data_IF_647387575394
#
_entry.id   IF_647387575394
#
_cell.length_a   1.000
_cell.length_b   1.000
_cell.length_c   1.000
_cell.angle_alpha   90.00
_cell.angle_beta   90.00
_cell.angle_gamma   90.00
#
_symmetry.space_group_name_H-M   'P 1'
#
loop_
_entity.id
_entity.type
_entity.pdbx_description
1 polymer ?
#
# COMPACT_ATOMS: atom_id res chain seq x y z
N UNK A 1 15.12 -1.43 -16.85
CA UNK A 1 14.10 -0.44 -16.38
C UNK A 1 13.23 -0.36 -17.56
N UNK A 2 11.84 -1.04 -16.80
CA UNK A 2 10.69 -1.01 -18.11
C UNK A 2 10.24 0.20 -18.26
N UNK A 3 8.99 -0.08 -19.29
CA UNK A 3 8.76 1.58 -20.10
C UNK A 3 8.02 1.93 -18.85
N UNK A 4 6.92 1.94 -18.16
CA UNK A 4 6.39 1.77 -16.60
C UNK A 4 6.94 2.82 -15.95
N UNK A 5 7.96 1.93 -15.87
CA UNK A 5 9.14 2.93 -14.88
C UNK A 5 9.34 3.87 -15.32
N UNK A 6 9.86 4.23 -16.47
CA UNK A 6 10.76 5.13 -17.46
C UNK A 6 9.63 6.16 -17.42
N UNK A 7 8.56 6.11 -18.03
CA UNK A 7 7.38 7.07 -18.03
C UNK A 7 7.03 7.29 -16.83
N UNK A 8 6.66 7.15 -15.41
CA UNK A 8 5.86 7.63 -14.43
C UNK A 8 7.44 8.66 -13.61
N UNK A 9 8.40 8.55 -14.00
CA UNK A 9 9.86 8.94 -14.13
C UNK A 9 9.86 10.04 -14.83
N UNK A 10 10.05 10.08 -15.85
CA UNK A 10 10.02 11.28 -16.71
C UNK A 10 8.84 12.07 -17.01
N UNK A 11 7.54 11.20 -16.45
CA UNK A 11 6.37 12.41 -15.85
C UNK A 11 6.84 13.44 -14.19
N UNK A 12 7.39 11.86 -13.25
CA UNK A 12 7.87 12.93 -11.96
C UNK A 12 8.65 14.30 -12.24
N UNK A 13 10.05 13.96 -13.46
CA UNK A 13 10.66 15.15 -13.36
C UNK A 13 9.97 16.43 -13.55
N UNK A 14 8.62 16.14 -14.54
CA UNK A 14 8.01 17.60 -14.77
C UNK A 14 6.62 18.43 -14.12
N UNK A 15 5.88 16.57 -13.59
CA UNK A 15 4.63 16.90 -12.85
C UNK A 15 5.07 16.91 -11.31
N UNK A 16 6.02 17.49 -10.81
CA UNK A 16 6.66 17.76 -9.52
C UNK A 16 6.99 18.99 -9.06
N UNK A 17 6.90 19.69 -8.14
CA UNK A 17 7.67 20.86 -8.12
C UNK A 17 9.47 20.66 -7.89
N UNK A 18 10.12 21.65 -8.20
CA UNK A 18 11.76 21.80 -7.99
C UNK A 18 11.98 21.10 -6.47
N UNK A 19 12.66 20.64 -6.95
CA UNK A 19 13.07 20.30 -5.04
C UNK A 19 14.13 21.67 -5.12
N UNK A 20 14.58 22.60 -5.62
CA UNK A 20 15.73 23.33 -5.03
C UNK A 20 16.86 22.88 -5.21
N UNK A 21 17.78 21.93 -5.29
CA UNK A 21 18.60 20.96 -5.72
C UNK A 21 19.31 21.48 -6.91
N UNK A 22 20.25 21.97 -7.62
CA UNK A 22 21.24 22.06 -9.04
C UNK A 22 21.50 20.51 -9.04
N UNK A 23 20.81 19.96 -9.78
CA UNK A 23 20.95 18.62 -10.36
C UNK A 23 22.81 18.90 -10.85
N UNK A 24 23.78 19.75 -11.24
CA UNK A 24 24.89 20.08 -11.92
C UNK A 24 25.46 20.38 -11.27
N UNK A 25 25.49 20.66 -9.86
CA UNK A 25 26.43 21.63 -9.29
C UNK A 25 27.19 21.06 -8.44
N UNK A 26 28.73 21.41 -8.85
CA UNK A 26 29.31 20.57 -7.60
C UNK A 26 29.67 20.77 -6.48
N UNK A 27 29.17 20.16 -5.69
CA UNK A 27 28.99 20.67 -4.03
C UNK A 27 29.69 20.25 -3.27
N UNK A 28 29.75 21.02 -2.24
CA UNK A 28 31.11 20.60 -0.82
C UNK A 28 30.34 19.75 -0.27
N UNK A 29 31.18 18.62 0.59
CA UNK A 29 30.75 17.49 1.61
C UNK A 29 30.49 18.56 2.97
N UNK A 30 31.61 19.21 3.23
CA UNK A 30 31.53 19.41 4.87
C UNK A 30 30.44 20.88 4.68
N UNK A 31 29.87 21.45 3.81
CA UNK A 31 28.90 22.66 3.57
C UNK A 31 27.65 22.70 3.18
N UNK A 32 27.66 21.92 2.35
CA UNK A 32 26.11 21.48 2.23
C UNK A 32 24.90 21.30 2.96
N UNK A 33 24.09 22.08 3.08
CA UNK A 33 22.66 21.78 3.21
C UNK A 33 21.42 22.09 2.32
N UNK A 34 20.50 21.13 2.44
CA UNK A 34 19.82 21.30 1.29
C UNK A 34 19.07 22.35 1.59
N UNK A 35 18.21 23.50 0.50
CA UNK A 35 16.85 23.81 0.85
C UNK A 35 15.77 23.80 1.77
N UNK A 36 15.16 24.94 2.17
CA UNK A 36 14.07 24.45 2.41
C UNK A 36 12.79 23.71 2.32
N UNK A 37 12.92 23.95 0.43
CA UNK A 37 12.01 23.14 -0.65
C UNK A 37 11.88 21.71 -1.02
N UNK A 38 13.28 21.41 -0.31
CA UNK A 38 13.85 19.64 -0.22
C UNK A 38 13.01 19.17 0.06
N UNK A 39 12.29 18.60 -1.07
CA UNK A 39 11.78 16.94 -0.59
C UNK A 39 12.70 15.50 -0.64
N UNK A 40 12.00 14.72 -0.59
CA UNK A 40 12.41 13.28 -0.66
C UNK A 40 11.44 12.74 -1.25
N UNK A 41 11.94 11.40 -2.41
CA UNK A 41 10.86 10.45 -2.94
C UNK A 41 11.26 9.10 -2.10
N UNK A 42 10.24 8.48 -1.23
CA UNK A 42 9.81 7.29 -0.84
C UNK A 42 9.44 6.07 -2.16
N UNK A 43 10.72 4.88 -2.37
CA UNK A 43 10.36 3.95 -2.78
C UNK A 43 11.50 2.67 -2.50
N UNK A 44 11.37 1.43 -3.11
CA UNK A 44 12.67 0.94 -3.16
C UNK A 44 14.09 0.69 -3.59
N UNK A 45 14.97 0.49 -2.19
CA UNK A 45 15.91 1.17 -2.65
C UNK A 45 16.65 0.64 -4.09
N UNK A 46 16.04 -0.33 -4.66
CA UNK A 46 16.41 -0.95 -5.99
C UNK A 46 16.13 0.53 -7.40
N UNK A 47 15.34 1.40 -6.80
CA UNK A 47 14.62 2.65 -8.16
C UNK A 47 15.22 3.61 -7.63
N UNK A 48 16.49 4.05 -6.68
CA UNK A 48 16.93 5.54 -6.07
C UNK A 48 17.71 5.69 -6.93
N UNK A 49 18.66 5.04 -7.45
CA UNK A 49 19.33 5.64 -8.86
C UNK A 49 18.52 6.14 -10.05
N UNK A 50 17.29 5.53 -10.22
CA UNK A 50 16.31 5.89 -11.44
C UNK A 50 16.00 7.14 -11.11
N UNK A 51 15.11 7.38 -9.95
CA UNK A 51 14.73 8.43 -9.47
C UNK A 51 15.53 9.60 -9.27
N UNK A 52 17.17 9.51 -8.56
CA UNK A 52 17.68 10.89 -8.81
C UNK A 52 17.70 10.80 -10.13
N UNK A 53 18.64 10.18 -11.33
CA UNK A 53 18.92 10.18 -12.95
C UNK A 53 17.68 10.82 -13.51
N UNK A 54 17.17 10.03 -13.84
CA UNK A 54 15.72 10.41 -14.52
C UNK A 54 14.94 11.80 -14.07
N UNK A 55 14.07 11.09 -13.26
CA UNK A 55 13.53 12.52 -12.34
C UNK A 55 14.17 13.51 -11.62
N UNK A 56 15.24 13.21 -11.36
CA UNK A 56 15.87 14.47 -10.71
C UNK A 56 15.26 15.29 -9.45
N UNK A 57 15.12 13.91 -9.03
CA UNK A 57 14.46 13.87 -7.70
C UNK A 57 15.27 13.33 -6.51
N UNK A 58 15.38 13.77 -5.30
CA UNK A 58 15.53 13.25 -4.02
C UNK A 58 15.36 11.54 -3.81
N UNK A 59 16.11 10.46 -4.23
CA UNK A 59 14.87 9.25 -3.33
C UNK A 59 16.10 9.30 -2.00
N UNK A 60 14.66 8.60 -1.01
CA UNK A 60 14.80 8.47 -0.09
C UNK A 60 15.70 6.51 1.06
N UNK A 61 15.58 6.06 -0.29
CA UNK A 61 16.68 5.13 -0.36
C UNK A 61 17.52 4.31 -1.49
N UNK A 62 18.75 4.08 -1.74
CA UNK A 62 19.14 4.13 -2.75
C UNK A 62 19.77 3.04 -2.88
N UNK A 63 20.78 2.23 -3.93
CA UNK A 63 21.00 1.07 -4.52
C UNK A 63 22.11 0.99 -4.28
N UNK A 64 23.22 1.70 -3.26
CA UNK A 64 24.04 1.37 -2.30
C UNK A 64 23.35 0.67 -0.68
N UNK A 65 22.18 0.46 -0.95
CA UNK A 65 21.84 0.34 0.38
C UNK A 65 21.70 1.09 1.88
N UNK A 66 21.64 3.01 0.82
CA UNK A 66 21.74 3.83 1.99
C UNK A 66 19.75 3.90 2.23
N UNK A 67 19.81 3.98 3.60
CA UNK A 67 18.15 4.76 3.42
C UNK A 67 17.27 3.29 3.65
N UNK A 68 17.92 2.04 3.18
CA UNK A 68 16.94 0.41 3.09
C UNK A 68 16.33 0.33 4.72
N UNK A 69 17.24 -0.27 6.02
CA UNK A 69 16.73 -0.67 6.83
C UNK A 69 17.01 0.45 8.24
N UNK A 70 16.81 -0.30 9.59
CA UNK A 70 16.14 0.55 10.94
C UNK A 70 15.12 0.77 10.49
N UNK A 71 14.23 1.24 11.92
CA UNK A 71 13.22 1.81 12.28
C UNK A 71 12.62 3.06 11.09
N UNK A 72 13.34 3.80 10.49
CA UNK A 72 13.36 4.59 9.56
C UNK A 72 13.80 4.55 8.06
N UNK A 73 14.14 3.12 8.41
CA UNK A 73 14.07 3.04 6.40
C UNK A 73 12.78 2.65 5.79
N UNK A 74 13.10 2.67 4.27
CA UNK A 74 12.44 1.99 2.93
C UNK A 74 11.48 0.98 3.71
N UNK A 75 12.17 -0.35 4.21
CA UNK A 75 11.75 -1.38 4.65
C UNK A 75 10.76 -1.04 6.18
N UNK A 76 10.89 -0.21 6.92
CA UNK A 76 9.81 0.09 7.74
C UNK A 76 8.68 0.60 7.23
N UNK A 77 9.24 1.75 6.68
CA UNK A 77 7.80 2.68 6.07
C UNK A 77 6.71 1.38 4.98
N UNK A 78 7.20 0.87 4.37
CA UNK A 78 6.15 -0.02 3.50
C UNK A 78 5.48 -1.32 3.83
N UNK A 79 6.42 -1.59 4.98
CA UNK A 79 5.54 -2.76 6.22
C UNK A 79 4.45 -2.11 7.16
N UNK A 80 5.09 -1.08 7.42
CA UNK A 80 3.99 -0.93 8.38
C UNK A 80 2.85 -0.65 8.54
N UNK A 81 2.24 -1.07 9.66
CA UNK A 81 0.25 -1.50 9.74
C UNK A 81 -0.26 -0.69 9.58
N UNK A 82 0.37 0.52 10.28
CA UNK A 82 -0.42 1.82 10.79
C UNK A 82 -0.16 3.13 9.94
N UNK A 83 -1.31 4.11 9.86
CA UNK A 83 -1.05 5.19 9.34
C UNK A 83 0.11 6.34 9.80
N UNK A 84 -0.27 6.35 11.33
CA UNK A 84 0.70 6.79 11.92
C UNK A 84 2.59 6.95 12.16
N UNK A 85 2.74 5.02 12.03
CA UNK A 85 3.83 5.21 11.83
C UNK A 85 4.65 5.21 10.57
N UNK A 86 3.81 4.74 9.28
CA UNK A 86 3.95 5.17 8.02
C UNK A 86 4.53 6.91 8.03
N UNK A 87 3.73 7.59 8.33
CA UNK A 87 3.70 9.17 8.73
C UNK A 87 5.30 9.70 9.40
N UNK A 88 5.13 9.28 10.83
CA UNK A 88 6.62 9.49 11.15
C UNK A 88 7.51 9.33 10.55
N UNK A 89 7.75 7.97 9.72
CA UNK A 89 9.19 7.56 8.84
C UNK A 89 8.92 8.47 7.33
N UNK A 90 7.72 8.92 6.73
CA UNK A 90 7.69 9.97 6.07
C UNK A 90 8.21 11.52 6.36
N UNK A 91 7.91 11.71 7.33
CA UNK A 91 8.21 13.00 8.44
C UNK A 91 9.57 13.51 8.18
N UNK A 92 10.33 12.39 9.20
CA UNK A 92 11.73 12.17 9.36
C UNK A 92 12.49 12.00 8.16
N UNK A 93 11.47 11.56 6.76
CA UNK A 93 12.88 11.13 5.87
C UNK A 93 12.62 12.84 5.00
N UNK A 94 11.32 13.49 5.22
CA UNK A 94 11.22 14.55 4.32
C UNK A 94 10.35 14.12 2.80
N UNK A 95 9.85 12.80 3.32
CA UNK A 95 9.19 12.34 2.26
C UNK A 95 8.12 13.29 1.55
N UNK A 96 8.02 13.34 0.31
CA UNK A 96 6.93 14.17 -0.18
C UNK A 96 5.81 13.17 -1.38
N UNK A 97 6.66 12.65 -1.83
CA UNK A 97 6.21 11.57 -2.84
C UNK A 97 6.19 10.54 -2.76
N UNK A 98 5.52 9.58 -2.76
CA UNK A 98 6.12 7.58 -2.64
C UNK A 98 5.62 7.05 -4.48
N UNK A 99 6.97 6.31 -4.75
CA UNK A 99 6.77 5.60 -5.70
C UNK A 99 6.71 4.15 -5.31
N UNK A 100 5.20 3.38 -5.80
CA UNK A 100 5.67 2.31 -5.90
C UNK A 100 4.97 1.20 -7.15
N UNK A 101 5.64 0.10 -7.00
CA UNK A 101 4.76 -1.05 -8.68
C UNK A 101 4.69 -2.32 -7.92
N UNK A 102 4.34 -2.60 -8.87
CA UNK A 102 3.47 -4.55 -8.74
C UNK A 102 4.19 -5.57 -7.70
N UNK A 103 5.87 -5.37 -8.39
CA UNK A 103 6.75 -5.93 -7.72
C UNK A 103 6.57 -5.73 -6.51
N UNK A 104 7.15 -4.39 -5.70
CA UNK A 104 7.34 -4.15 -4.60
C UNK A 104 5.95 -4.93 -3.58
N UNK A 105 4.93 -4.65 -4.42
CA UNK A 105 3.34 -5.22 -3.77
C UNK A 105 3.51 -7.04 -3.98
N UNK A 106 4.10 -7.45 -4.54
CA UNK A 106 4.39 -8.75 -4.86
C UNK A 106 5.76 -9.54 -4.93
N UNK A 107 6.28 -9.60 -5.55
CA UNK A 107 7.89 -10.32 -5.53
C UNK A 107 8.92 -10.06 -5.09
N UNK A 108 8.83 -8.91 -4.39
CA UNK A 108 9.61 -7.98 -3.59
C UNK A 108 9.33 -7.66 -2.49
N UNK A 109 8.39 -8.12 -2.16
CA UNK A 109 7.73 -8.29 -0.61
C UNK A 109 8.79 -8.90 0.17
N UNK A 110 9.02 -9.86 0.45
CA UNK A 110 10.02 -10.90 0.81
C UNK A 110 10.95 -10.30 1.26
N UNK A 111 11.89 -9.38 0.52
CA UNK A 111 13.12 -8.91 0.84
C UNK A 111 13.00 -7.59 1.74
N UNK A 112 11.69 -6.98 0.95
CA UNK A 112 11.61 -5.84 2.16
C UNK A 112 10.73 -6.09 3.77
N UNK A 113 10.29 -7.64 3.72
CA UNK A 113 10.01 -7.85 5.31
C UNK A 113 11.29 -8.36 5.87
N UNK A 114 12.14 -8.80 5.35
CA UNK A 114 13.64 -9.47 5.58
C UNK A 114 14.10 -8.59 6.12
N UNK A 115 14.51 -7.23 5.44
CA UNK A 115 15.01 -6.05 5.80
C UNK A 115 14.35 -5.44 6.89
N UNK A 116 13.52 -5.34 7.17
CA UNK A 116 12.34 -5.06 8.20
C UNK A 116 13.01 -5.62 9.78
N UNK A 117 11.99 -6.92 9.16
CA UNK A 117 12.59 -8.27 10.70
C UNK A 117 13.43 -9.19 10.02
N UNK A 118 14.51 -9.50 10.02
CA UNK A 118 15.49 -10.41 9.40
C UNK A 118 14.43 -11.78 10.05
N UNK A 119 14.30 -12.18 11.20
CA UNK A 119 14.00 -13.28 12.04
C UNK A 119 12.27 -13.51 11.35
N UNK A 120 12.18 -12.63 11.17
CA UNK A 120 10.64 -13.00 11.03
C UNK A 120 10.21 -12.89 9.31
N UNK A 121 10.77 -12.63 8.73
CA UNK A 121 10.48 -12.59 7.21
C UNK A 121 9.12 -12.02 6.55
N UNK A 122 9.13 -12.45 5.17
CA UNK A 122 7.86 -12.44 5.14
C UNK A 122 6.72 -13.27 5.50
N UNK A 123 7.20 -14.42 6.26
CA UNK A 123 6.09 -15.68 6.99
C UNK A 123 4.78 -14.97 7.43
N UNK A 124 4.47 -14.28 8.26
CA UNK A 124 3.69 -13.80 9.03
C UNK A 124 2.52 -12.48 8.19
N UNK A 125 3.08 -12.26 6.64
CA UNK A 125 2.36 -11.51 6.08
C UNK A 125 2.07 -12.66 4.97
N UNK A 126 3.02 -13.16 4.45
CA UNK A 126 3.01 -14.33 2.86
C UNK A 126 3.50 -15.77 2.82
N UNK A 127 2.18 -16.41 3.81
CA UNK A 127 3.03 -17.51 4.37
C UNK A 127 2.64 -18.37 3.13
N UNK A 128 3.53 -19.22 3.16
CA UNK A 128 3.59 -20.49 2.31
C UNK A 128 2.80 -21.89 2.47
N UNK A 129 1.92 -22.46 2.22
CA UNK A 129 1.35 -24.02 2.47
C UNK A 129 1.32 -24.78 1.50
N UNK A 130 1.47 -26.12 1.69
CA UNK A 130 1.53 -26.92 0.96
C UNK A 130 -0.34 -27.60 1.10
N UNK A 131 -0.57 -27.96 -0.44
CA UNK A 131 -1.73 -27.88 -1.00
C UNK A 131 -2.12 -29.22 -1.12
N UNK A 132 -3.01 -30.42 -1.14
CA UNK A 132 -2.72 -31.27 -1.82
C UNK A 132 -3.37 -31.21 -3.26
N UNK A 133 -3.30 -32.03 -4.41
CA UNK A 133 -3.45 -31.80 -5.57
C UNK A 133 -5.25 -32.29 -6.03
N UNK A 134 -4.87 -33.19 -5.53
CA UNK A 134 -6.14 -33.87 -5.05
C UNK A 134 -6.82 -34.24 -3.04
N UNK A 135 -7.54 -33.61 -2.72
CA UNK A 135 -7.80 -34.05 -1.35
C UNK A 135 -8.07 -34.94 -1.00
N UNK A 136 -9.14 -35.72 -1.82
CA UNK A 136 -9.29 -37.68 -1.82
C UNK A 136 -7.93 -37.98 -2.31
N UNK A 137 -6.77 -38.22 -2.04
CA UNK A 137 -5.87 -38.91 -2.72
C UNK A 137 -4.72 -38.22 -2.66
N UNK A 138 -4.04 -37.42 -1.69
CA UNK A 138 -2.95 -36.37 -2.05
C UNK A 138 -1.61 -37.22 -2.16
N UNK A 139 -1.03 -37.47 -3.66
CA UNK A 139 0.18 -37.84 -3.90
C UNK A 139 0.66 -37.04 -4.43
N UNK A 140 0.74 -35.68 -4.13
CA UNK A 140 1.74 -35.02 -4.62
C UNK A 140 0.77 -33.26 -3.97
N UNK A 141 2.46 -32.51 -2.90
CA UNK A 141 1.80 -31.50 -2.66
C UNK A 141 2.50 -30.11 -3.17
N UNK A 142 1.27 -29.30 -3.07
CA UNK A 142 2.00 -27.85 -4.27
C UNK A 142 1.86 -26.61 -3.12
N UNK A 143 2.96 -26.69 -3.50
CA UNK A 143 3.35 -24.71 -2.23
C UNK A 143 2.73 -23.49 -3.09
N UNK A 144 1.84 -22.73 -2.18
CA UNK A 144 0.77 -21.89 -1.90
C UNK A 144 0.93 -20.78 -1.28
N UNK A 145 1.28 -19.96 -1.73
CA UNK A 145 1.75 -18.67 -1.20
C UNK A 145 0.35 -17.58 -0.80
N UNK A 146 -0.04 -17.35 0.28
CA UNK A 146 -1.58 -17.28 0.98
C UNK A 146 -0.84 -15.56 1.37
N UNK A 147 -1.68 -14.63 1.59
CA UNK A 147 -1.60 -13.85 1.98
C UNK A 147 -2.36 -13.30 3.31
N UNK A 148 -2.18 -12.86 4.48
CA UNK A 148 -2.77 -12.66 5.55
C UNK A 148 -3.44 -11.40 6.34
N UNK A 149 -4.37 -10.92 6.97
CA UNK A 149 -4.52 -9.77 7.70
C UNK A 149 -3.06 -8.71 7.68
N UNK A 150 -2.32 -9.38 7.88
CA UNK A 150 -0.91 -8.57 7.97
C UNK A 150 -0.59 -7.86 6.85
N UNK A 151 -0.36 -8.61 5.94
CA UNK A 151 -0.18 -8.85 4.67
C UNK A 151 -0.77 -7.31 3.91
N UNK A 152 -2.30 -7.71 4.40
CA UNK A 152 -3.26 -6.21 3.37
C UNK A 152 -3.13 -4.94 4.32
N UNK A 153 -2.74 -5.49 5.54
CA UNK A 153 -2.74 -3.35 6.48
C UNK A 153 -1.06 -3.06 5.82
N UNK A 154 -0.26 -3.75 5.71
CA UNK A 154 1.11 -3.09 5.35
C UNK A 154 0.48 -1.94 4.15
N UNK A 155 1.31 -0.81 3.78
CA UNK A 155 1.86 0.44 3.22
C UNK A 155 1.66 0.34 2.10
N UNK A 156 2.90 -0.49 1.69
CA UNK A 156 2.61 -1.36 0.58
C UNK A 156 1.69 -1.71 -0.30
N UNK A 157 0.64 -2.72 0.32
CA UNK A 157 -1.19 -3.03 0.00
C UNK A 157 -1.73 -2.06 0.06
N UNK A 158 -1.42 -0.95 1.19
CA UNK A 158 -2.70 0.25 1.04
C UNK A 158 -2.60 1.30 -0.11
N UNK A 159 -1.48 1.50 -0.20
CA UNK A 159 -0.94 2.40 -1.65
C UNK A 159 -1.06 1.73 -2.84
N UNK A 160 -0.69 0.46 -2.92
CA UNK A 160 -0.50 -0.17 -3.99
C UNK A 160 -1.78 -0.67 -4.88
N UNK A 161 -2.32 -1.67 -4.17
CA UNK A 161 -3.30 -2.54 -4.05
C UNK A 161 -4.58 -2.05 -4.10
N UNK A 162 -4.91 -0.86 -2.99
CA UNK A 162 -6.08 -0.21 -2.90
C UNK A 162 -6.24 0.89 -3.11
N UNK A 163 -5.03 1.61 -3.35
CA UNK A 163 -4.96 3.07 -4.22
C UNK A 163 -5.04 4.14 -2.68
N UNK A 164 -4.75 3.80 -1.84
CA UNK A 164 -5.13 4.34 -0.42
C UNK A 164 -6.47 3.87 0.12
N UNK A 165 -7.28 3.54 -0.65
CA UNK A 165 -9.22 3.77 -0.11
C UNK A 165 -9.09 2.62 0.89
N UNK A 166 -10.57 2.92 1.48
CA UNK A 166 -11.08 2.39 2.55
C UNK A 166 -11.71 0.40 1.79
N UNK A 167 -11.43 -0.26 1.67
CA UNK A 167 -11.42 -1.19 1.42
C UNK A 167 -12.00 -2.45 1.96
N UNK A 168 -13.10 -3.01 2.36
CA UNK A 168 -13.46 -3.81 3.23
C UNK A 168 -13.47 -5.53 2.89
N UNK A 169 -13.23 -6.26 3.84
CA UNK A 169 -13.10 -7.33 3.55
C UNK A 169 -14.12 -8.24 2.95
N UNK A 170 -13.63 -9.23 2.00
CA UNK A 170 -14.61 -9.85 1.22
C UNK A 170 -14.79 -11.58 1.44
N UNK A 171 -15.22 -12.61 0.68
CA UNK A 171 -15.05 -13.68 1.04
C UNK A 171 -13.59 -14.16 1.04
N UNK A 172 -12.97 -14.79 2.15
CA UNK A 172 -11.83 -15.46 2.81
C UNK A 172 -12.02 -16.94 2.41
N UNK A 173 -10.35 -17.34 2.64
CA UNK A 173 -10.29 -19.38 2.82
C UNK A 173 -10.25 -18.91 4.26
N UNK A 174 -10.89 -19.97 5.38
CA UNK A 174 -10.82 -20.65 6.04
C UNK A 174 -10.04 -21.74 5.79
N UNK A 175 -8.81 -22.01 6.70
CA UNK A 175 -8.50 -22.81 6.18
C UNK A 175 -7.73 -23.78 7.37
N UNK A 176 -7.96 -25.10 7.63
CA UNK A 176 -7.11 -26.15 8.65
C UNK A 176 -5.88 -26.61 8.10
N UNK A 177 -4.85 -26.13 9.22
CA UNK A 177 -3.56 -26.82 8.76
C UNK A 177 -2.88 -27.48 9.70
N UNK A 178 -1.83 -28.75 9.27
CA UNK A 178 -0.94 -29.23 9.99
C UNK A 178 0.61 -28.95 10.06
N UNK A 179 1.42 -28.81 11.37
CA UNK A 179 2.76 -28.70 10.99
C UNK A 179 3.22 -29.86 11.26
N UNK A 180 2.83 -30.99 11.38
CA UNK A 180 3.45 -31.92 11.91
C UNK A 180 3.44 -33.34 10.83
N UNK A 181 3.33 -33.29 9.85
CA UNK A 181 3.21 -33.82 8.47
C UNK A 181 3.98 -34.55 8.03
N UNK A 182 5.18 -33.94 8.48
CA UNK A 182 6.82 -34.61 8.06
C UNK A 182 7.33 -34.33 6.38
N UNK A 183 6.07 -33.41 6.18
CA UNK A 183 6.06 -33.43 4.13
C UNK A 183 7.15 -32.06 4.01
N UNK A 184 7.65 -31.59 5.05
CA UNK A 184 8.80 -30.58 4.22
C UNK A 184 8.69 -29.50 5.58
N UNK A 185 9.06 -28.02 5.08
CA UNK A 185 9.05 -26.81 6.12
C UNK A 185 7.83 -26.10 6.37
N UNK A 186 7.18 -26.73 5.41
CA UNK A 186 5.52 -25.80 5.48
C UNK A 186 4.74 -26.25 5.64
N UNK A 187 3.63 -26.04 6.43
CA UNK A 187 2.38 -26.52 7.14
C UNK A 187 1.72 -27.14 5.67
N UNK A 188 1.16 -28.26 5.87
CA UNK A 188 -0.29 -28.73 4.61
C UNK A 188 -2.05 -28.49 5.28
N UNK A 189 -2.11 -28.20 4.10
CA UNK A 189 -3.67 -27.59 4.88
C UNK A 189 -4.19 -28.95 4.41
N UNK A 190 -5.07 -29.13 5.26
CA UNK A 190 -6.17 -30.54 5.39
C UNK A 190 -7.16 -30.21 5.49
N UNK A 191 -7.95 -29.16 5.51
CA UNK A 191 -9.54 -28.10 5.14
C UNK A 191 -9.38 -27.01 4.80
N UNK A 192 -10.08 -26.74 3.65
CA UNK A 192 -10.62 -25.53 3.52
C UNK A 192 -11.58 -25.04 2.84
N UNK A 193 -12.43 -23.84 2.99
CA UNK A 193 -13.58 -23.58 3.05
C UNK A 193 -13.67 -22.21 2.55
N UNK A 194 -14.59 -21.29 1.86
CA UNK A 194 -15.06 -20.13 1.24
C UNK A 194 -15.76 -19.82 2.67
N UNK A 195 -15.61 -18.71 3.13
CA UNK A 195 -16.42 -18.14 3.89
C UNK A 195 -16.39 -16.34 3.83
N UNK A 196 -17.45 -15.59 4.68
CA UNK A 196 -17.12 -14.25 5.34
C UNK A 196 -16.27 -13.77 5.77
N UNK A 197 -15.69 -12.94 5.69
CA UNK A 197 -14.17 -13.13 7.23
C UNK A 197 -14.87 -12.97 8.51
N UNK A 198 -15.97 -12.42 9.00
CA UNK A 198 -16.49 -12.62 10.40
C UNK A 198 -17.04 -14.11 10.65
N UNK A 199 -17.86 -14.80 9.81
CA UNK A 199 -17.70 -16.37 10.09
C UNK A 199 -16.14 -16.73 10.18
N UNK A 200 -15.87 -16.55 9.21
CA UNK A 200 -14.45 -17.67 8.91
C UNK A 200 -13.42 -17.25 10.24
N UNK A 201 -13.37 -16.08 10.44
CA UNK A 201 -13.04 -15.38 11.96
C UNK A 201 -13.42 -16.18 13.07
N UNK A 202 -14.25 -16.28 13.16
CA UNK A 202 -15.29 -17.10 14.55
C UNK A 202 -14.88 -18.72 14.12
N UNK A 203 -15.01 -19.10 13.10
CA UNK A 203 -14.73 -20.98 13.03
C UNK A 203 -13.64 -21.13 13.39
N UNK A 204 -12.48 -20.20 12.99
CA UNK A 204 -10.93 -19.82 13.28
C UNK A 204 -10.71 -20.21 14.83
N UNK A 205 -11.39 -18.91 15.59
CA UNK A 205 -11.58 -18.63 17.11
C UNK A 205 -11.84 -20.42 17.27
N UNK A 206 -12.82 -20.92 17.06
CA UNK A 206 -13.37 -21.83 17.61
C UNK A 206 -12.82 -23.18 17.65
N UNK A 207 -12.12 -23.48 16.44
CA UNK A 207 -11.23 -24.61 15.89
C UNK A 207 -10.40 -24.48 16.76
N UNK A 208 -9.72 -23.63 17.19
CA UNK A 208 -7.74 -23.23 17.69
C UNK A 208 -8.08 -23.35 18.94
N UNK A 209 -9.47 -23.05 20.14
CA UNK A 209 -9.71 -23.31 20.96
C UNK A 209 -9.35 -25.16 21.81
N UNK A 210 -9.82 -25.99 20.80
CA UNK A 210 -9.93 -27.40 21.18
C UNK A 210 -8.87 -28.08 20.30
N UNK A 211 -8.07 -27.47 19.77
CA UNK A 211 -6.92 -28.29 18.29
C UNK A 211 -6.40 -28.98 19.28
N UNK A 212 -5.72 -29.82 18.49
CA UNK A 212 -4.48 -30.75 19.02
C UNK A 212 -3.21 -30.34 18.57
N UNK A 213 -2.38 -30.46 19.55
CA UNK A 213 -1.00 -30.08 19.61
C UNK A 213 -0.40 -30.40 17.57
N UNK A 214 -0.12 -29.64 17.29
CA UNK A 214 0.23 -29.61 15.68
C UNK A 214 -0.77 -28.94 14.54
N UNK A 215 -1.94 -29.10 14.92
CA UNK A 215 -2.84 -28.46 14.31
C UNK A 215 -3.47 -27.02 14.54
N UNK A 216 -3.71 -26.39 13.70
CA UNK A 216 -4.25 -25.35 13.42
C UNK A 216 -5.72 -24.57 12.58
N UNK A 217 -6.39 -23.21 12.77
CA UNK A 217 -6.76 -22.67 11.88
C UNK A 217 -6.35 -21.48 11.57
N UNK A 218 -6.87 -20.85 10.09
CA UNK A 218 -6.67 -19.16 9.98
C UNK A 218 -7.54 -18.61 9.21
N UNK A 219 -7.80 -17.77 8.76
CA UNK A 219 -8.30 -16.78 7.52
C UNK A 219 -7.05 -16.28 6.25
N UNK A 220 -7.15 -16.75 5.01
CA UNK A 220 -6.07 -16.36 4.29
C UNK A 220 -6.46 -16.17 2.73
N UNK A 221 -6.22 -15.22 2.21
CA UNK A 221 -6.14 -15.32 0.92
C UNK A 221 -5.23 -15.84 0.03
N UNK A 222 -5.89 -15.94 -1.69
CA UNK A 222 -4.22 -16.41 -2.31
C UNK A 222 -3.96 -15.41 -3.20
N UNK A 223 -4.95 -14.28 -3.08
CA UNK A 223 -4.83 -12.76 -3.79
C UNK A 223 -4.34 -11.84 -3.26
N UNK A 224 -3.41 -10.82 -3.44
CA UNK A 224 -2.96 -9.88 -2.71
C UNK A 224 -3.74 -8.70 -3.11
N UNK A 225 -4.84 -8.57 -3.83
CA UNK A 225 -5.73 -7.74 -4.00
C UNK A 225 -7.01 -7.88 -3.42
N UNK A 226 -7.14 -9.44 -2.66
CA UNK A 226 -8.50 -9.64 -1.72
C UNK A 226 -8.78 -9.76 -0.71
N UNK A 227 -8.94 -8.68 0.07
CA UNK A 227 -8.62 -8.50 1.76
C UNK A 227 -9.02 -9.26 2.55
N UNK A 228 -8.38 -10.35 3.91
CA UNK A 228 -9.15 -10.73 5.17
C UNK A 228 -9.44 -9.86 5.63
N UNK A 229 -9.04 -8.65 5.97
CA UNK A 229 -9.56 -7.61 6.86
C UNK A 229 -10.01 -6.28 6.30
N UNK A 230 -10.86 -5.50 6.86
CA UNK A 230 -11.21 -4.43 6.77
C UNK A 230 -10.28 -3.65 6.45
N UNK A 231 -9.67 -2.90 5.29
CA UNK A 231 -8.21 -1.87 5.04
C UNK A 231 -8.74 -0.97 5.09
N UNK A 232 -8.01 -0.11 6.44
CA UNK A 232 -8.77 1.53 6.29
C UNK A 232 -7.64 2.21 5.22
N UNK A 233 -8.31 3.36 5.53
CA UNK A 233 -7.99 3.80 4.31
C UNK A 233 -6.72 5.01 4.50
N UNK A 234 -6.11 5.66 3.69
CA UNK A 234 -4.85 6.60 4.04
C UNK A 234 -5.43 7.86 3.86
N UNK A 235 -5.51 8.74 5.15
CA UNK A 235 -5.82 10.01 5.44
C UNK A 235 -4.95 10.60 4.71
N UNK A 236 -3.74 10.58 4.41
CA UNK A 236 -2.52 11.65 4.10
C UNK A 236 -2.17 11.32 2.43
N UNK A 237 -2.38 10.01 2.30
CA UNK A 237 -1.78 10.19 0.83
C UNK A 237 -2.84 9.84 -0.58
N UNK A 238 -2.28 10.85 -1.56
CA UNK A 238 -3.37 11.03 -2.89
C UNK A 238 -2.06 9.74 -4.11
N UNK A 239 -3.13 9.26 -4.87
CA UNK A 239 -2.82 8.93 -6.11
C UNK A 239 -2.52 10.40 -7.20
N UNK A 240 -1.06 10.57 -7.58
CA UNK A 240 -1.35 11.97 -8.55
C UNK A 240 -0.66 11.46 -9.49
N UNK A 241 -0.21 9.90 -10.00
CA UNK A 241 0.30 9.44 -11.30
C UNK A 241 -0.04 7.61 -11.16
N UNK A 242 -0.35 7.76 -12.00
CA UNK A 242 -0.14 6.15 -12.58
C UNK A 242 0.49 5.84 -13.95
N UNK A 243 1.23 4.64 -14.28
CA UNK A 243 1.63 4.45 -15.59
C UNK A 243 0.67 2.87 -16.25
N UNK A 244 0.72 3.57 -17.76
CA UNK A 244 -0.57 3.00 -18.79
C UNK A 244 -0.49 1.27 -18.64
N UNK A 245 0.01 0.55 -17.94
CA UNK A 245 0.28 -0.87 -18.06
C UNK A 245 -0.80 -1.55 -17.30
N UNK A 246 -2.06 -2.36 -17.33
CA UNK A 246 -2.28 -3.15 -16.15
C UNK A 246 -1.86 -4.39 -16.15
N UNK A 247 -1.54 -4.65 -14.78
CA UNK A 247 -0.77 -5.75 -14.91
C UNK A 247 -1.92 -7.04 -15.11
N UNK A 248 -3.11 -6.92 -15.16
CA UNK A 248 -4.02 -8.22 -15.65
C UNK A 248 -4.10 -7.88 -16.82
N UNK A 249 -4.48 -8.72 -17.98
CA UNK A 249 -4.56 -9.25 -19.21
C UNK A 249 -6.18 -8.45 -19.13
N UNK A 250 -7.11 -7.90 -18.21
CA UNK A 250 -8.69 -7.39 -18.66
C UNK A 250 -8.45 -5.96 -18.12
N UNK A 251 -10.11 -5.84 -18.23
CA UNK A 251 -10.19 -4.49 -17.30
C UNK A 251 -10.77 -4.10 -15.89
N UNK A 252 -10.32 -5.35 -15.38
CA UNK A 252 -10.93 -5.88 -14.06
C UNK A 252 -10.37 -6.67 -13.36
N UNK A 253 -9.60 -6.48 -12.28
CA UNK A 253 -9.40 -5.63 -11.39
C UNK A 253 -8.17 -4.92 -12.67
N UNK A 254 -8.19 -3.56 -12.40
CA UNK A 254 -7.44 -2.62 -12.92
C UNK A 254 -6.18 -1.92 -12.13
N UNK A 255 -5.02 -2.51 -11.76
CA UNK A 255 -3.98 -2.47 -11.10
C UNK A 255 -2.68 -1.82 -12.18
N UNK A 256 -2.61 -0.77 -12.14
CA UNK A 256 -1.17 -0.39 -12.49
C UNK A 256 -0.43 -0.47 -12.34
N UNK A 257 1.18 -0.68 -13.43
CA UNK A 257 2.34 -1.47 -13.05
C UNK A 257 2.78 -0.54 -11.73
N UNK A 258 3.47 0.84 -12.54
CA UNK A 258 3.88 1.69 -11.28
C UNK A 258 2.62 2.80 -10.58
N UNK A 259 2.70 3.25 -9.55
CA UNK A 259 1.75 4.47 -9.10
C UNK A 259 2.55 5.59 -8.06
N UNK A 260 2.57 6.63 -8.05
CA UNK A 260 2.76 7.61 -7.70
C UNK A 260 1.78 8.18 -6.69
N UNK A 261 2.50 8.37 -5.54
CA UNK A 261 1.08 8.96 -4.37
C UNK A 261 2.52 10.42 -3.82
N UNK A 262 0.92 11.60 -3.32
CA UNK A 262 1.56 12.89 -2.55
C UNK A 262 1.34 12.63 -1.39
N UNK A 263 2.77 12.55 -0.15
CA UNK A 263 1.98 12.54 0.98
C UNK A 263 2.06 14.15 1.59
N UNK A 264 0.78 14.16 1.33
CA UNK A 264 0.06 15.37 2.16
C UNK A 264 -0.88 15.67 3.85
N UNK A 265 -0.90 16.91 4.52
CA UNK A 265 -1.73 17.11 5.69
C UNK A 265 -3.00 16.98 5.68
N UNK A 266 -4.01 16.54 4.50
CA UNK A 266 -4.90 16.78 4.40
C UNK A 266 -6.06 17.72 4.92
N UNK A 267 -7.37 17.52 3.98
CA UNK A 267 -8.48 18.94 4.76
C UNK A 267 -9.70 18.17 5.50
N UNK A 268 -9.66 18.40 6.40
CA UNK A 268 -10.15 18.16 7.64
C UNK A 268 -11.60 18.50 7.52
N UNK A 269 -12.52 17.26 7.60
CA UNK A 269 -14.33 17.69 7.57
C UNK A 269 -14.86 16.76 9.03
N UNK A 270 -15.84 17.75 9.47
CA UNK A 270 -16.37 16.86 10.75
C UNK A 270 -17.87 16.13 10.16
N UNK A 271 -17.74 14.94 11.00
CA UNK A 271 -19.16 14.14 10.14
C UNK A 271 -18.47 12.64 10.62
N UNK A 272 -19.82 12.07 10.52
CA UNK A 272 -19.51 10.83 11.05
C UNK A 272 -19.81 9.85 9.92
N UNK A 273 -19.28 8.38 10.20
CA UNK A 273 -19.70 7.49 8.82
C UNK A 273 -18.06 7.38 7.92
N UNK A 274 -18.71 7.22 6.57
CA UNK A 274 -18.37 7.24 5.36
C UNK A 274 -18.38 8.16 4.79
N UNK A 275 -17.17 8.59 4.19
CA UNK A 275 -17.00 9.24 2.85
C UNK A 275 -15.90 9.06 2.12
N UNK A 276 -16.56 9.68 0.35
CA UNK A 276 -16.41 8.94 -0.72
C UNK A 276 -16.11 10.02 -1.56
N UNK A 277 -15.40 10.09 -2.26
CA UNK A 277 -15.40 10.89 -3.42
C UNK A 277 -14.76 10.08 -5.26
N UNK A 278 -15.17 10.60 -6.18
CA UNK A 278 -14.98 9.58 -7.44
C UNK A 278 -13.86 10.42 -7.62
N UNK A 279 -13.02 9.50 -7.85
CA UNK A 279 -11.88 9.69 -8.65
C UNK A 279 -11.23 9.19 -10.30
N UNK A 280 -10.84 10.04 -10.77
CA UNK A 280 -10.47 9.83 -12.78
C UNK A 280 -8.89 9.78 -12.34
N UNK A 281 -7.39 8.62 -13.08
CA UNK A 281 -6.69 8.70 -13.42
C UNK A 281 -5.85 9.45 -14.70
N UNK A 282 -4.73 9.86 -14.35
CA UNK A 282 -3.93 9.93 -15.89
C UNK A 282 -4.50 8.99 -17.20
N UNK A 283 -4.51 7.44 -16.64
CA UNK A 283 -4.59 7.03 -17.44
C UNK A 283 -6.43 7.09 -18.10
N UNK A 284 -7.17 7.43 -17.50
CA UNK A 284 -8.45 7.57 -17.38
C UNK A 284 -9.27 6.48 -16.61
N UNK A 285 -8.50 5.76 -15.87
CA UNK A 285 -9.41 4.48 -14.78
C UNK A 285 -9.74 5.68 -14.02
N UNK A 286 -10.71 4.90 -13.36
CA UNK A 286 -11.74 5.08 -12.41
C UNK A 286 -12.18 4.51 -11.16
N UNK A 287 -11.96 5.25 -9.97
CA UNK A 287 -12.62 4.74 -9.05
C UNK A 287 -12.87 5.47 -8.06
N UNK A 288 -13.67 5.23 -6.77
CA UNK A 288 -13.90 5.88 -5.45
C UNK A 288 -13.05 5.89 -3.98
N UNK A 289 -12.46 6.93 -3.61
CA UNK A 289 -11.50 7.05 -2.84
C UNK A 289 -12.72 7.20 -1.37
N UNK A 290 -12.48 6.35 -0.75
CA UNK A 290 -13.52 6.57 0.49
C UNK A 290 -12.35 5.92 1.67
N UNK A 291 -13.45 6.43 2.96
CA UNK A 291 -12.34 6.52 4.43
C UNK A 291 -13.58 6.31 5.36
N UNK A 292 -13.56 5.23 6.38
CA UNK A 292 -14.19 5.71 7.57
C UNK A 292 -14.35 7.24 8.72
N UNK A 293 -14.83 7.73 9.55
CA UNK A 293 -14.66 9.15 10.13
C UNK A 293 -13.55 8.01 11.49
N UNK A 294 -12.87 9.07 11.82
CA UNK A 294 -12.10 8.60 12.99
C UNK A 294 -12.42 9.94 14.09
N UNK A 295 -13.35 9.74 15.17
CA UNK A 295 -13.68 9.99 16.27
C UNK A 295 -14.05 11.52 15.78
N UNK A 296 -15.04 11.42 14.73
CA UNK A 296 -16.11 11.93 14.38
C UNK A 296 -15.40 13.18 13.18
N UNK A 297 -14.41 12.95 12.88
CA UNK A 297 -13.60 13.54 11.91
C UNK A 297 -13.15 12.45 10.33
N UNK A 298 -12.92 13.00 9.70
CA UNK A 298 -12.37 13.06 8.77
C UNK A 298 -11.20 13.56 8.05
N UNK A 299 -10.36 12.88 7.63
CA UNK A 299 -9.56 13.83 7.04
C UNK A 299 -9.11 13.23 5.93
N UNK A 300 -9.16 14.08 3.91
CA UNK A 300 -9.57 13.47 3.24
C UNK A 300 -8.06 14.38 2.26
N UNK A 301 -7.52 13.95 1.07
CA UNK A 301 -6.07 13.85 0.96
C UNK A 301 -6.27 14.76 -0.88
N UNK A 302 -7.45 14.32 -1.31
CA UNK A 302 -7.86 14.83 -2.72
C UNK A 302 -8.38 15.91 -2.38
N UNK A 303 -7.87 17.12 -3.39
CA UNK A 303 -8.68 17.72 -3.25
C UNK A 303 -9.97 18.00 -4.71
N UNK A 304 -10.84 18.25 -4.39
CA UNK A 304 -12.24 18.35 -5.59
C UNK A 304 -11.86 19.52 -6.97
N UNK A 305 -11.44 21.02 -6.05
CA UNK A 305 -11.22 22.07 -6.95
C UNK A 305 -9.51 23.09 -6.68
N UNK A 306 -9.07 23.01 -7.83
CA UNK A 306 -7.50 23.24 -7.74
C UNK A 306 -6.96 22.66 -7.46
N UNK A 307 -6.74 21.43 -7.94
CA UNK A 307 -5.75 20.51 -7.94
C UNK A 307 -4.71 20.32 -9.22
N UNK A 308 -3.36 20.26 -9.13
CA UNK A 308 -2.44 20.34 -10.43
C UNK A 308 -2.51 19.04 -10.77
N UNK A 309 -2.93 17.98 -10.47
CA UNK A 309 -2.61 16.66 -10.84
C UNK A 309 -3.83 16.69 -12.11
N UNK A 310 -3.16 15.28 -12.89
CA UNK A 310 -3.76 14.88 -13.70
C UNK A 310 -4.68 14.06 -13.17
N UNK A 311 -4.60 13.29 -12.14
CA UNK A 311 -5.26 12.24 -11.06
C UNK A 311 -5.90 13.29 -10.58
N UNK A 312 -7.38 13.13 -10.39
CA UNK A 312 -7.83 14.32 -9.45
C UNK A 312 -9.56 13.62 -9.60
N UNK A 313 -10.19 14.44 -8.25
CA UNK A 313 -11.31 14.41 -8.00
C UNK A 313 -12.67 14.99 -9.10
N UNK A 314 -13.37 14.25 -9.50
CA UNK A 314 -14.74 14.51 -10.66
C UNK A 314 -15.78 15.02 -9.81
N UNK A 315 -16.00 15.06 -8.72
CA UNK A 315 -16.78 15.58 -8.01
C UNK A 315 -16.86 15.48 -6.47
N UNK A 316 -17.98 16.67 -5.55
CA UNK A 316 -17.81 16.59 -4.29
C UNK A 316 -17.49 15.58 -3.61
N UNK A 317 -16.88 15.50 -2.50
CA UNK A 317 -17.04 14.94 -1.60
C UNK A 317 -18.75 14.47 -0.80
N UNK A 318 -18.73 13.18 -0.59
CA UNK A 318 -20.06 12.94 -0.10
C UNK A 318 -19.90 12.09 1.19
N UNK A 319 -20.78 12.39 2.28
CA UNK A 319 -21.09 11.69 3.14
C UNK A 319 -22.22 10.61 3.19
N UNK A 320 -22.01 9.35 3.13
CA UNK A 320 -22.21 8.14 3.03
C UNK A 320 -24.01 8.32 3.66
N UNK A 321 -25.34 8.33 2.98
CA UNK A 321 -26.35 7.83 3.57
C UNK A 321 -26.90 9.49 4.11
N UNK A 322 -26.35 10.76 4.30
CA UNK A 322 -26.48 11.57 4.66
C UNK A 322 -27.16 13.04 3.61
N UNK A 323 -26.48 12.44 1.97
CA UNK A 323 -26.67 13.29 1.17
C UNK A 323 -26.28 14.64 1.04
N UNK A 324 -25.08 14.96 2.36
CA UNK A 324 -24.08 16.24 2.00
C UNK A 324 -22.98 15.95 0.98
N UNK A 325 -22.91 17.00 0.28
CA UNK A 325 -21.54 17.29 -0.53
C UNK A 325 -20.76 17.94 0.26
N UNK A 326 -19.45 18.10 -0.19
CA UNK A 326 -18.67 18.93 0.30
C UNK A 326 -17.34 19.28 -0.66
N UNK A 327 -17.19 20.64 -1.42
CA UNK A 327 -16.06 20.73 -1.95
C UNK A 327 -15.11 21.04 -0.74
N UNK A 328 -13.86 20.52 -1.56
CA UNK A 328 -12.49 20.57 -1.06
C UNK A 328 -11.42 21.51 -1.71
N UNK A 329 -11.05 22.55 -1.28
CA UNK A 329 -9.39 22.92 -2.22
C UNK A 329 -8.46 22.63 -1.58
N UNK A 330 -7.71 22.83 -2.87
CA UNK A 330 -6.42 22.36 -2.82
C UNK A 330 -5.45 22.99 -1.88
N UNK A 331 -5.74 24.08 -1.13
CA UNK A 331 -5.36 24.83 -0.50
C UNK A 331 -4.98 24.35 0.93
N UNK A 332 -6.79 24.16 1.16
CA UNK A 332 -6.97 23.13 2.27
C UNK A 332 -6.11 22.27 2.29
N UNK A 333 -6.13 21.49 1.35
CA UNK A 333 -5.25 19.79 1.92
C UNK A 333 -3.88 20.21 1.97
N UNK A 334 -3.19 21.11 1.47
CA UNK A 334 -1.64 21.64 1.57
C UNK A 334 -1.80 22.01 2.86
N UNK A 335 -2.78 22.40 2.87
CA UNK A 335 -2.43 23.28 4.78
C UNK A 335 -3.14 22.54 5.94
N UNK A 336 -3.79 21.24 5.88
CA UNK A 336 -4.28 20.58 6.51
C UNK A 336 -5.70 21.17 7.47
N UNK A 337 -6.17 22.32 6.60
CA UNK A 337 -7.29 23.13 6.90
C UNK A 337 -8.76 22.63 7.07
N UNK A 338 -9.39 22.94 8.29
CA UNK A 338 -10.95 22.49 8.46
C UNK A 338 -11.69 23.07 7.63
N UNK A 339 -12.81 22.32 7.17
CA UNK A 339 -13.62 22.40 6.06
C UNK A 339 -14.87 22.84 6.82
N UNK A 340 -15.85 23.97 6.09
CA UNK A 340 -16.82 24.26 7.02
C UNK A 340 -17.95 23.43 6.82
#
# INVERSE_FOLDING_TARGET
MNQDWREALEWMQTGTPDTGVDYFAIYDRDTFTYPDTAYGVMSWWDYGHMITYIAKRIPNANPFQAGVSGRDGAAAFFISQTEEETNRIADIKGTRYVMTDIEMATGKFWAMATWYNSTAGQQPYQPVFLVPDNPANPQALNPVTTYTDKYYLTTIARLHNFDGSLTTAGDVYYIEYTTTSGAGPYPVITSAAIMGAAEARAAAAQYNAQAQPGSFASIVNSLFNQPTVDVPALHHYRLVHESPTNIFSGSSPDIRYVKVFEYVPGARIQGEGVIEVPVTTNTGRQFVWRAASVDGEFIVPYATTGSPYEVRATGNYRIVGTGREIAVPEDAVISGAPIA
#
